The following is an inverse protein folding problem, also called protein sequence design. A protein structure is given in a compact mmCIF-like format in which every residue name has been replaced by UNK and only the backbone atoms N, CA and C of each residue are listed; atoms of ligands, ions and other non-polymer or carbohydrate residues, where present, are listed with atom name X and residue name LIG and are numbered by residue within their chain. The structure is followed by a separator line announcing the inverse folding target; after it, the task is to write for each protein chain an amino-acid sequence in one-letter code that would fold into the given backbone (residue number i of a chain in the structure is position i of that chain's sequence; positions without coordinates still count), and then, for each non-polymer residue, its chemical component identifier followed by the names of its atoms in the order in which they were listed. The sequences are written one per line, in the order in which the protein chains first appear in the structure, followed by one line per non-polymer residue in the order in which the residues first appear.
data_IF_623901859119
#
_entry.id   IF_623901859119
#
_cell.length_a   1.000
_cell.length_b   1.000
_cell.length_c   1.000
_cell.angle_alpha   90.00
_cell.angle_beta   90.00
_cell.angle_gamma   90.00
#
_symmetry.space_group_name_H-M   'P 1'
#
loop_
_entity.id
_entity.type
_entity.pdbx_description
1 polymer ?
#
# COMPACT_ATOMS: atom_id res chain seq x y z
N UNK A 1 -14.51 22.51 -7.17
CA UNK A 1 -13.36 21.21 -8.42
C UNK A 1 -12.53 21.34 -7.07
N UNK A 2 -12.19 20.11 -7.07
CA UNK A 2 -11.50 19.09 -6.04
C UNK A 2 -9.93 19.65 -6.66
N UNK A 3 -8.95 19.85 -5.59
CA UNK A 3 -7.76 20.20 -5.08
C UNK A 3 -6.58 19.43 -6.17
N UNK A 4 -6.45 19.83 -6.99
CA UNK A 4 -5.32 18.98 -7.59
C UNK A 4 -4.64 17.74 -6.69
N UNK A 5 -3.65 18.23 -5.84
CA UNK A 5 -3.45 17.04 -5.05
C UNK A 5 -4.48 16.01 -4.89
N UNK A 6 -5.74 16.12 -4.09
CA UNK A 6 -6.71 15.40 -4.44
C UNK A 6 -6.94 14.37 -4.71
N UNK A 7 -6.57 14.87 -6.11
CA UNK A 7 -6.90 14.03 -7.34
C UNK A 7 -5.60 13.27 -7.90
N UNK A 8 -4.48 13.37 -7.40
CA UNK A 8 -3.07 12.91 -7.33
C UNK A 8 -3.17 12.16 -5.82
N UNK A 9 -3.52 12.11 -4.76
CA UNK A 9 -4.01 11.14 -4.01
C UNK A 9 -4.81 10.39 -4.22
N UNK A 10 -6.25 10.43 -4.80
CA UNK A 10 -6.66 9.63 -5.20
C UNK A 10 -6.74 8.21 -5.93
N UNK A 11 -5.63 8.71 -7.20
CA UNK A 11 -4.89 8.31 -8.17
C UNK A 11 -4.19 7.57 -7.67
N UNK A 12 -2.93 7.99 -6.55
CA UNK A 12 -2.26 7.12 -5.96
C UNK A 12 -2.72 6.20 -5.14
N UNK A 13 -4.13 6.16 -4.66
CA UNK A 13 -4.72 4.87 -3.68
C UNK A 13 -5.03 3.81 -4.58
N UNK A 14 -5.80 4.14 -6.07
CA UNK A 14 -6.64 3.12 -6.60
C UNK A 14 -5.06 2.31 -7.39
N UNK A 15 -3.96 2.97 -7.72
CA UNK A 15 -2.60 2.80 -8.14
C UNK A 15 -2.06 1.57 -7.05
N UNK A 16 -2.57 1.60 -5.44
CA UNK A 16 -1.62 1.13 -4.34
C UNK A 16 -3.02 0.19 -4.65
N UNK A 17 -3.86 0.02 -4.85
CA UNK A 17 -4.71 -0.90 -4.49
C UNK A 17 -4.60 -2.09 -5.26
N UNK A 18 -4.25 -1.39 -6.60
CA UNK A 18 -4.60 -2.65 -7.71
C UNK A 18 -3.06 -3.64 -7.62
N UNK A 19 -1.85 -2.88 -7.32
CA UNK A 19 -0.47 -3.68 -6.79
C UNK A 19 -0.93 -4.46 -5.74
N UNK A 20 -1.01 -4.05 -4.81
CA UNK A 20 -1.72 -4.61 -3.35
C UNK A 20 -2.47 -5.65 -3.57
N UNK A 21 -3.44 -5.92 -4.29
CA UNK A 21 -4.27 -6.87 -4.80
C UNK A 21 -3.68 -8.18 -5.21
N UNK A 22 -2.72 -7.44 -6.38
CA UNK A 22 -2.00 -8.80 -6.69
C UNK A 22 -0.81 -9.40 -5.97
N UNK A 23 -0.31 -8.91 -5.09
CA UNK A 23 0.48 -9.47 -3.75
C UNK A 23 -0.42 -10.17 -2.87
N UNK A 24 -1.69 -9.38 -2.27
CA UNK A 24 -2.17 -10.25 -1.33
C UNK A 24 -3.64 -10.22 -1.88
N UNK A 25 -3.96 -11.82 -3.04
CA UNK A 25 -5.58 -11.58 -3.93
C UNK A 25 -6.94 -11.90 -2.34
N UNK A 26 -6.08 -12.31 -1.47
CA UNK A 26 -7.75 -12.69 -0.49
C UNK A 26 -8.12 -11.74 0.42
N UNK A 27 -7.15 -10.67 0.68
CA UNK A 27 -7.05 -9.88 1.93
C UNK A 27 -8.49 -8.79 1.53
N UNK A 28 -9.11 -8.58 2.89
CA UNK A 28 -9.75 -7.56 2.58
C UNK A 28 -8.82 -5.70 2.81
N UNK A 29 -8.47 -5.06 2.32
CA UNK A 29 -7.73 -4.07 1.83
C UNK A 29 -8.37 -2.98 2.33
N UNK A 30 -6.96 -1.90 3.08
CA UNK A 30 -7.88 -0.59 3.36
C UNK A 30 -6.70 0.41 3.58
N UNK A 31 -6.71 1.46 2.84
CA UNK A 31 -5.37 2.38 3.13
C UNK A 31 -5.62 3.49 4.05
N UNK A 32 -5.28 3.57 5.15
CA UNK A 32 -5.61 4.26 5.89
C UNK A 32 -4.42 5.28 6.61
N UNK A 33 -4.82 6.70 7.26
CA UNK A 33 -4.16 7.75 7.50
C UNK A 33 -4.30 7.55 9.05
N UNK A 34 -2.84 8.00 9.34
CA UNK A 34 -2.21 7.94 10.63
C UNK A 34 -1.55 8.93 11.03
N UNK A 35 -1.27 9.64 12.21
CA UNK A 35 -0.70 10.45 12.00
C UNK A 35 -0.08 10.31 14.03
N UNK A 36 1.32 10.58 13.76
CA UNK A 36 2.47 11.01 14.72
C UNK A 36 2.40 11.72 15.97
N UNK A 37 2.95 11.47 16.95
CA UNK A 37 2.51 12.80 17.81
C UNK A 37 3.79 13.84 17.53
N UNK A 38 4.67 13.45 16.68
CA UNK A 38 5.38 14.57 16.17
C UNK A 38 4.90 15.29 14.67
N UNK A 39 3.38 15.00 14.74
CA UNK A 39 2.62 16.09 13.41
C UNK A 39 3.33 15.06 12.33
N UNK A 40 3.54 14.04 12.05
CA UNK A 40 3.91 13.61 10.73
C UNK A 40 3.12 12.56 10.12
N UNK A 41 2.60 12.71 9.05
CA UNK A 41 1.75 11.71 8.48
C UNK A 41 2.09 10.56 7.90
N UNK A 42 1.01 9.58 7.69
CA UNK A 42 1.60 8.28 7.25
C UNK A 42 0.21 7.57 6.51
N UNK A 43 0.59 7.05 5.32
CA UNK A 43 -0.23 6.37 4.61
C UNK A 43 0.14 4.64 5.29
N UNK A 44 -1.19 4.03 5.14
CA UNK A 44 -0.42 2.53 5.94
C UNK A 44 -1.77 1.59 5.03
N UNK A 45 -1.37 1.08 4.01
CA UNK A 45 -1.95 -0.46 3.70
C UNK A 45 -2.32 -1.33 4.41
N UNK A 46 -3.51 -1.70 5.35
CA UNK A 46 -3.35 -2.22 6.38
C UNK A 46 -5.13 -3.86 5.77
N UNK A 47 -4.76 -4.63 6.52
CA UNK A 47 -5.82 -5.97 6.19
C UNK A 47 -6.35 -5.76 7.71
N UNK A 48 -7.89 -5.85 7.35
CA UNK A 48 -8.82 -5.75 8.47
C UNK A 48 -9.16 -7.54 8.18
N UNK A 49 -9.14 -7.22 9.24
CA UNK A 49 -9.92 -9.47 10.11
C UNK A 49 -10.29 -9.06 11.50
N UNK A 50 -11.23 -9.95 11.44
CA UNK A 50 -12.52 -10.08 13.00
C UNK A 50 -11.28 -11.54 14.13
N UNK A 51 -11.28 -11.15 15.63
CA UNK A 51 -10.83 -12.11 16.19
C UNK A 51 -11.83 -11.94 17.30
N UNK A 52 -12.45 -12.87 17.64
CA UNK A 52 -13.57 -12.92 18.74
C UNK A 52 -14.46 -11.83 18.68
N UNK A 53 -14.98 -11.30 17.58
CA UNK A 53 -16.02 -10.21 17.31
C UNK A 53 -15.14 -8.85 17.20
N UNK A 54 -13.91 -8.96 17.41
CA UNK A 54 -13.00 -7.71 16.96
C UNK A 54 -12.06 -7.31 16.11
N UNK A 55 -12.34 -5.90 15.53
CA UNK A 55 -11.75 -5.56 14.11
C UNK A 55 -10.69 -5.50 14.50
N UNK A 56 -9.21 -6.38 14.07
CA UNK A 56 -7.94 -6.30 13.86
C UNK A 56 -7.22 -5.61 13.02
N UNK A 57 -6.51 -4.67 13.04
CA UNK A 57 -5.67 -4.23 11.65
C UNK A 57 -4.34 -4.98 11.32
N UNK A 58 -3.99 -5.20 10.19
CA UNK A 58 -2.42 -5.32 10.61
C UNK A 58 -2.04 -4.94 9.32
N UNK A 59 -0.54 -4.41 9.51
CA UNK A 59 -0.28 -3.45 8.15
C UNK A 59 0.80 -4.56 7.57
N UNK A 60 0.59 -4.07 6.43
CA UNK A 60 0.71 -4.50 5.34
C UNK A 60 2.00 -3.93 4.49
N UNK A 61 1.50 -2.43 3.85
CA UNK A 61 2.61 -1.54 3.47
C UNK A 61 2.81 -0.23 4.46
N UNK A 62 3.70 0.35 4.88
CA UNK A 62 4.11 1.56 5.52
C UNK A 62 4.70 2.49 4.61
N UNK A 63 4.01 3.72 4.01
CA UNK A 63 4.71 4.71 3.87
C UNK A 63 5.71 5.65 4.53
N UNK A 64 6.62 6.35 4.01
CA UNK A 64 7.59 6.79 4.62
C UNK A 64 6.30 7.83 5.49
N UNK A 65 7.12 8.56 6.37
CA UNK A 65 6.35 9.53 7.11
C UNK A 65 6.77 10.87 5.97
N UNK A 66 5.81 12.05 6.00
CA UNK A 66 5.72 13.35 5.48
C UNK A 66 6.07 14.24 6.65
N UNK A 67 6.06 15.35 5.96
CA UNK A 67 5.99 16.58 7.30
C UNK A 67 4.97 17.43 6.05
N UNK A 68 4.19 17.87 6.77
CA UNK A 68 2.94 19.12 6.52
C UNK A 68 1.89 18.63 5.83
N UNK A 69 1.52 19.45 5.60
CA UNK A 69 0.21 19.39 4.84
C UNK A 69 0.07 18.36 3.99
N UNK A 70 1.05 18.03 3.03
CA UNK A 70 1.67 17.46 2.05
C UNK A 70 1.54 15.87 2.35
N UNK A 71 1.53 15.66 3.40
CA UNK A 71 2.70 14.51 4.14
C UNK A 71 2.13 12.87 3.69
N UNK A 72 0.83 13.06 3.12
CA UNK A 72 0.13 11.73 3.15
C UNK A 72 0.08 11.73 1.63
N UNK A 73 0.13 12.53 0.90
CA UNK A 73 0.44 11.95 -0.50
C UNK A 73 2.30 11.37 -1.09
N UNK A 74 3.16 12.23 -0.60
CA UNK A 74 4.53 11.76 -0.38
C UNK A 74 4.74 10.09 0.25
N UNK A 75 3.70 9.79 1.39
CA UNK A 75 3.23 8.71 1.89
C UNK A 75 3.19 7.68 1.20
N UNK A 76 2.09 8.31 0.48
CA UNK A 76 1.60 7.10 -0.83
C UNK A 76 2.47 7.24 -1.43
N UNK A 77 2.87 7.94 -2.36
CA UNK A 77 4.20 7.93 -3.37
C UNK A 77 5.47 6.67 -2.78
N UNK A 78 5.68 6.64 -1.68
CA UNK A 78 6.13 5.70 -1.07
C UNK A 78 6.27 4.40 -0.74
N UNK A 79 4.76 3.95 -0.55
CA UNK A 79 3.86 3.00 -0.45
C UNK A 79 4.00 2.59 -2.28
N UNK A 80 3.65 3.11 -3.16
CA UNK A 80 3.32 3.06 -4.31
C UNK A 80 4.62 2.10 -4.99
N UNK A 81 5.71 3.37 -5.07
CA UNK A 81 6.96 2.91 -5.30
C UNK A 81 7.34 1.02 -4.03
N UNK A 82 7.28 1.13 -3.31
CA UNK A 82 7.29 0.15 -2.23
C UNK A 82 5.94 -1.29 -3.01
N UNK A 83 5.40 -1.32 -3.09
CA UNK A 83 4.89 -2.26 -3.80
C UNK A 83 4.98 -2.35 -5.48
N UNK A 84 5.04 -1.56 -6.36
CA UNK A 84 5.59 -1.95 -7.62
C UNK A 84 7.05 -2.90 -7.15
N UNK A 85 8.13 -2.44 -6.69
CA UNK A 85 9.03 -3.06 -6.34
C UNK A 85 8.82 -4.58 -5.76
N UNK A 86 7.75 -4.71 -4.80
CA UNK A 86 7.50 -6.00 -4.61
C UNK A 86 6.70 -7.22 -5.90
N UNK A 87 5.92 -6.42 -6.48
CA UNK A 87 5.23 -7.55 -7.56
C UNK A 87 6.31 -7.18 -8.33
N UNK A 88 7.86 -6.85 -8.88
CA UNK A 88 8.40 -6.69 -9.50
C UNK A 88 9.62 -7.93 -9.27
N UNK A 89 9.24 -8.58 -7.82
CA UNK A 89 9.86 -9.04 -7.68
C UNK A 89 9.13 -10.40 -7.45
N UNK A 90 7.93 -10.60 -7.01
CA UNK A 90 6.87 -11.43 -7.52
C UNK A 90 6.87 -12.07 -8.95
N UNK A 91 6.72 -11.62 -9.90
CA UNK A 91 7.09 -11.55 -11.01
C UNK A 91 8.34 -12.62 -11.24
N UNK A 92 9.53 -12.16 -11.00
CA UNK A 92 10.76 -12.19 -11.46
C UNK A 92 10.80 -13.93 -10.53
N UNK A 93 10.08 -13.97 -9.66
CA UNK A 93 10.08 -15.66 -9.16
C UNK A 93 8.86 -16.53 -10.01
N UNK A 94 7.93 -16.21 -10.37
CA UNK A 94 7.51 -16.44 -11.41
C UNK A 94 7.82 -17.14 -12.12
N UNK A 95 8.60 -16.18 -13.26
CA UNK A 95 9.50 -16.57 -14.19
C UNK A 95 10.59 -17.34 -13.70
N UNK A 96 11.42 -17.68 -12.79
CA UNK A 96 12.14 -18.70 -12.30
C UNK A 96 11.64 -19.60 -12.36
N UNK A 97 10.44 -20.08 -11.50
CA UNK A 97 9.71 -21.04 -11.82
C UNK A 97 9.04 -21.92 -12.60
N UNK A 98 8.69 -20.83 -13.25
CA UNK A 98 8.46 -21.41 -14.61
C UNK A 98 9.52 -21.94 -15.69
N UNK A 99 10.64 -21.31 -15.37
CA UNK A 99 11.75 -21.83 -16.59
C UNK A 99 12.53 -23.25 -15.65
N UNK A 100 12.44 -23.60 -14.46
CA UNK A 100 13.38 -24.69 -13.79
C UNK A 100 12.32 -25.91 -14.36
N UNK A 101 10.91 -25.69 -13.96
CA UNK A 101 9.96 -26.55 -14.40
C UNK A 101 9.95 -27.32 -16.05
N UNK A 102 10.60 -26.71 -16.83
CA UNK A 102 10.62 -26.99 -18.19
C UNK A 102 12.06 -28.06 -18.38
N UNK A 103 12.39 -28.31 -17.45
CA UNK A 103 13.79 -29.05 -17.46
C UNK A 103 13.78 -30.13 -16.52
#
# INVERSE_FOLDING_TARGET
MAPKYLKEAVALQVLIEANVRLLFPDVPLHIITAKCEDEQIYACVVQVYEIDGKKQHQILLQGEPGHSHWGFKSSLESIFRKSQALLGKELNLIALEESDSKY
#
